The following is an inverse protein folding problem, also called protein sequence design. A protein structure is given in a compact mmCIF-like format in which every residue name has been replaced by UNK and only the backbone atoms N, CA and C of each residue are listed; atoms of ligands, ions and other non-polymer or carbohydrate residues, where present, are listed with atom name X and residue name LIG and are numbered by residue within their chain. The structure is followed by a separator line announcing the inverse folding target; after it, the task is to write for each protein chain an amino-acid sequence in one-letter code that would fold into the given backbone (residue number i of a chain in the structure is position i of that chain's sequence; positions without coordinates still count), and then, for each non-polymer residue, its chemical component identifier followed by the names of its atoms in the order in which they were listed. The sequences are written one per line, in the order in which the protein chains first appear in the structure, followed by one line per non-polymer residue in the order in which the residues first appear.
data_IF_423281179283
#
_entry.id   IF_423281179283
#
_cell.length_a   1.000
_cell.length_b   1.000
_cell.length_c   1.000
_cell.angle_alpha   90.00
_cell.angle_beta   90.00
_cell.angle_gamma   90.00
#
_symmetry.space_group_name_H-M   'P 1'
#
loop_
_entity.id
_entity.type
_entity.pdbx_description
1 polymer ?
#
# COMPACT_ATOMS: atom_id res chain seq x y z
N UNK A 1 -12.88 27.26 4.11
CA UNK A 1 -11.30 27.34 4.51
C UNK A 1 -10.73 26.10 3.99
N UNK A 2 -10.00 25.88 2.55
CA UNK A 2 -9.91 24.23 2.82
C UNK A 2 -8.14 24.09 3.35
N UNK A 3 -8.91 23.21 4.29
CA UNK A 3 -7.27 22.95 5.18
C UNK A 3 -6.76 21.94 4.24
N UNK A 4 -5.62 22.47 4.05
CA UNK A 4 -4.23 21.09 3.23
C UNK A 4 -4.02 20.25 4.82
N UNK A 5 -3.49 18.74 4.38
CA UNK A 5 -2.99 18.12 5.30
C UNK A 5 -1.65 18.30 4.87
N UNK A 6 -0.54 18.10 5.72
CA UNK A 6 -0.86 18.51 6.97
C UNK A 6 -1.02 19.82 7.42
N UNK A 7 -1.77 19.99 9.13
CA UNK A 7 -2.38 21.35 9.24
C UNK A 7 -1.33 22.35 10.14
N UNK A 8 -0.25 22.48 10.39
CA UNK A 8 0.32 22.84 11.44
C UNK A 8 -0.25 24.24 12.20
N UNK A 9 -0.81 24.49 12.38
CA UNK A 9 -2.26 25.17 12.60
C UNK A 9 -3.24 24.43 13.64
N UNK A 10 -3.31 23.22 13.62
CA UNK A 10 -4.48 22.58 14.29
C UNK A 10 -4.23 22.41 15.91
N UNK A 11 -5.59 23.12 16.43
CA UNK A 11 -5.15 23.09 18.02
C UNK A 11 -4.96 22.04 18.62
N UNK A 12 -3.88 21.66 19.41
CA UNK A 12 -3.89 20.30 20.33
C UNK A 12 -4.75 19.42 20.43
N UNK A 13 -5.19 18.73 20.65
CA UNK A 13 -6.42 17.86 21.07
C UNK A 13 -6.29 16.76 21.91
N UNK A 14 -6.64 16.79 22.85
CA UNK A 14 -6.68 15.57 24.20
C UNK A 14 -7.68 14.87 23.88
N UNK A 15 -7.91 13.49 23.31
CA UNK A 15 -8.85 12.55 24.12
C UNK A 15 -8.54 11.76 24.79
N UNK A 16 -10.01 11.75 25.97
CA UNK A 16 -9.57 11.07 27.36
C UNK A 16 -10.71 9.82 27.42
N UNK A 17 -10.60 9.06 28.50
CA UNK A 17 -11.69 7.95 29.15
C UNK A 17 -12.35 7.09 27.98
N UNK A 18 -10.67 6.78 26.60
CA UNK A 18 -11.67 5.65 26.09
C UNK A 18 -10.51 4.68 26.12
N UNK A 19 -11.09 3.44 25.69
CA UNK A 19 -10.63 2.44 25.41
C UNK A 19 -9.63 2.57 24.09
N UNK A 20 -8.26 2.72 24.62
CA UNK A 20 -7.23 3.12 23.75
C UNK A 20 -6.38 1.74 23.16
N UNK A 21 -6.70 0.99 22.00
CA UNK A 21 -5.86 0.69 21.52
C UNK A 21 -4.53 0.83 21.24
N UNK A 22 -3.42 0.37 21.18
CA UNK A 22 -2.05 0.96 20.68
C UNK A 22 -1.37 0.03 19.38
N UNK A 23 -1.96 -1.20 19.76
CA UNK A 23 -1.75 -2.48 18.49
C UNK A 23 -0.08 -2.83 18.66
N UNK A 24 0.46 -2.32 19.20
CA UNK A 24 2.38 -2.49 19.28
C UNK A 24 2.62 -2.33 20.82
N UNK A 25 1.45 -2.16 21.80
CA UNK A 25 1.81 -1.83 23.19
C UNK A 25 0.70 -2.24 23.54
N UNK A 26 0.44 -2.10 25.14
CA UNK A 26 -0.95 -2.57 26.04
C UNK A 26 -2.21 -1.60 25.41
N UNK A 27 -3.51 -1.88 25.61
CA UNK A 27 -4.39 -1.50 25.66
C UNK A 27 -4.93 -0.46 27.46
N UNK A 28 -5.13 0.59 26.68
CA UNK A 28 -5.59 1.66 28.16
C UNK A 28 -7.19 2.01 28.21
N UNK A 29 -7.65 1.60 29.31
CA UNK A 29 -8.87 1.31 29.68
C UNK A 29 -9.31 1.93 31.45
N UNK A 30 -9.63 3.14 31.42
CA UNK A 30 -9.47 4.17 30.33
C UNK A 30 -7.96 4.90 30.18
N UNK A 31 -8.37 5.29 28.59
CA UNK A 31 -6.82 5.98 28.58
C UNK A 31 -6.69 7.35 28.17
N UNK A 32 -5.69 8.20 27.42
CA UNK A 32 -6.01 9.14 26.48
C UNK A 32 -5.05 9.25 25.32
N UNK A 33 -5.24 9.90 24.42
CA UNK A 33 -4.54 10.33 23.39
C UNK A 33 -4.70 12.18 22.99
N UNK A 34 -3.21 12.29 23.05
CA UNK A 34 -2.74 13.69 22.79
C UNK A 34 -2.25 14.22 21.49
N UNK A 35 -3.00 14.64 20.71
CA UNK A 35 -2.61 15.37 19.40
C UNK A 35 -1.56 15.99 18.74
N UNK A 36 -0.76 17.01 18.30
CA UNK A 36 -0.73 18.14 18.25
C UNK A 36 0.16 18.10 16.79
N UNK A 37 -0.52 19.26 15.96
CA UNK A 37 -0.78 18.80 14.25
C UNK A 37 -1.06 17.72 14.25
N UNK A 38 -0.21 16.69 13.65
CA UNK A 38 -0.60 15.63 12.40
C UNK A 38 0.34 14.52 13.55
N UNK A 39 0.41 14.91 14.66
CA UNK A 39 1.29 13.79 15.70
C UNK A 39 1.13 13.41 16.44
N UNK A 40 0.96 12.30 16.49
CA UNK A 40 0.43 11.71 18.54
C UNK A 40 1.68 12.21 19.04
N UNK A 41 1.69 13.15 20.10
CA UNK A 41 2.36 13.40 21.37
C UNK A 41 2.81 12.25 22.04
N UNK A 42 1.38 12.05 22.88
CA UNK A 42 1.42 11.28 24.07
C UNK A 42 0.37 10.03 24.07
N UNK A 43 0.26 8.89 24.43
CA UNK A 43 -0.89 8.17 24.62
C UNK A 43 -0.31 7.09 26.04
N UNK A 44 -1.25 7.30 26.52
CA UNK A 44 -1.35 5.98 28.00
C UNK A 44 -2.34 6.05 28.80
N UNK A 45 -2.16 5.65 30.33
CA UNK A 45 -3.27 5.78 31.01
C UNK A 45 -3.79 7.08 31.46
N UNK A 46 -4.95 7.04 31.61
CA UNK A 46 -5.78 8.27 32.13
C UNK A 46 -4.94 8.97 33.24
N UNK A 47 -4.64 8.29 34.09
CA UNK A 47 -3.81 8.72 35.33
C UNK A 47 -2.98 9.61 35.14
N UNK A 48 -2.09 9.14 33.57
CA UNK A 48 -1.03 9.63 33.45
C UNK A 48 -1.27 10.93 32.77
N UNK A 49 -2.42 11.41 32.30
CA UNK A 49 -2.84 12.24 31.03
C UNK A 49 -2.24 13.32 31.22
N UNK A 50 -1.53 14.74 30.58
CA UNK A 50 -0.96 16.24 30.70
C UNK A 50 -2.18 16.71 30.85
N UNK A 51 -1.67 17.89 31.32
CA UNK A 51 -2.36 19.33 31.50
C UNK A 51 -2.69 19.77 30.45
N UNK A 52 -4.14 19.95 30.34
CA UNK A 52 -4.71 20.47 28.85
C UNK A 52 -4.87 21.71 28.86
N UNK A 53 -4.17 22.85 29.10
CA UNK A 53 -4.31 24.40 28.79
C UNK A 53 -3.95 24.72 27.59
N UNK A 54 -4.73 25.22 26.90
CA UNK A 54 -4.76 25.14 25.42
C UNK A 54 -4.97 24.64 24.24
N UNK A 55 -5.66 23.03 25.02
CA UNK A 55 -6.05 21.99 24.73
C UNK A 55 -7.04 21.82 24.01
N UNK A 56 -7.62 21.18 23.23
CA UNK A 56 -9.26 21.12 23.09
C UNK A 56 -9.54 19.45 23.43
N UNK A 57 -9.93 19.28 24.60
CA UNK A 57 -10.31 18.31 25.43
C UNK A 57 -11.70 17.06 24.61
N UNK A 58 -11.51 16.26 24.19
CA UNK A 58 -12.65 15.59 24.22
C UNK A 58 -12.64 14.44 25.04
N UNK A 59 -13.71 13.83 25.58
CA UNK A 59 -14.30 12.86 26.72
C UNK A 59 -14.56 12.13 25.13
N UNK A 60 -14.07 10.76 25.29
CA UNK A 60 -14.23 9.62 24.66
C UNK A 60 -14.82 8.01 25.73
N UNK A 61 -15.54 8.63 27.15
CA UNK A 61 -16.16 7.48 27.87
C UNK A 61 -16.81 6.63 26.61
N UNK A 62 -16.69 5.19 27.10
CA UNK A 62 -17.76 4.18 26.37
C UNK A 62 -16.89 3.66 25.19
N UNK A 63 -16.13 4.60 24.30
CA UNK A 63 -15.90 4.60 22.90
C UNK A 63 -14.24 3.70 22.98
N UNK A 64 -14.14 2.87 21.76
CA UNK A 64 -13.34 2.35 21.53
C UNK A 64 -12.00 3.74 20.30
N UNK A 65 -10.68 3.81 20.83
CA UNK A 65 -9.93 4.26 19.88
C UNK A 65 -8.74 3.60 19.10
N UNK A 66 -8.94 3.59 17.97
CA UNK A 66 -7.73 2.60 17.35
C UNK A 66 -6.83 3.49 16.31
N UNK A 67 -5.69 2.92 16.19
CA UNK A 67 -5.05 3.65 15.14
C UNK A 67 -5.96 3.11 13.83
N UNK A 68 -5.40 4.05 12.24
CA UNK A 68 -5.73 4.15 11.08
C UNK A 68 -5.53 2.65 11.15
N UNK A 69 -6.38 2.05 9.74
CA UNK A 69 -6.20 0.91 9.36
C UNK A 69 -5.63 0.99 8.20
N UNK A 70 -4.31 0.46 7.72
CA UNK A 70 -3.62 0.65 6.33
C UNK A 70 -4.12 -1.09 5.50
N UNK A 71 -4.57 -0.65 4.39
CA UNK A 71 -5.36 -1.68 3.81
C UNK A 71 -3.58 -1.87 2.56
N UNK A 72 -2.90 -2.97 2.77
CA UNK A 72 -1.75 -2.86 2.21
C UNK A 72 -1.50 -3.21 1.07
N UNK A 73 -2.82 -4.10 0.18
CA UNK A 73 -3.33 -4.38 -0.93
C UNK A 73 -4.23 -4.30 -1.37
N UNK A 74 -4.67 -3.42 -2.18
CA UNK A 74 -6.23 -3.40 -2.73
C UNK A 74 -6.05 -2.41 -4.45
N UNK A 75 -7.22 -2.78 -4.77
CA UNK A 75 -7.44 -2.11 -6.03
C UNK A 75 -8.12 -0.72 -5.63
N UNK A 76 -8.10 -0.19 -4.68
CA UNK A 76 -8.95 0.91 -3.91
C UNK A 76 -8.49 2.18 -4.61
N UNK A 77 -9.18 3.26 -5.21
CA UNK A 77 -8.92 4.21 -6.37
C UNK A 77 -8.24 3.66 -7.34
N UNK A 78 -8.11 2.49 -8.03
CA UNK A 78 -7.84 2.24 -9.70
C UNK A 78 -8.86 1.85 -10.17
N UNK A 79 -9.63 0.64 -9.73
CA UNK A 79 -11.19 0.66 -10.04
C UNK A 79 -12.29 1.06 -9.30
N UNK A 80 -13.13 1.38 -10.07
CA UNK A 80 -14.86 1.93 -9.59
C UNK A 80 -15.40 0.73 -9.26
N UNK A 81 -16.82 1.02 -9.04
CA UNK A 81 -17.90 -0.05 -9.00
C UNK A 81 -17.94 -0.46 -10.52
N UNK A 82 -17.83 -1.61 -10.56
CA UNK A 82 -17.92 -2.34 -12.10
C UNK A 82 -19.08 -2.23 -12.47
N UNK A 83 -19.57 -1.02 -12.55
CA UNK A 83 -21.41 -0.81 -13.58
C UNK A 83 -20.61 -1.47 -14.71
N UNK A 84 -20.96 -2.43 -15.55
CA UNK A 84 -20.49 -3.09 -16.60
C UNK A 84 -19.39 -4.11 -16.21
N UNK A 85 -19.50 -5.26 -16.80
CA UNK A 85 -18.18 -6.11 -16.77
C UNK A 85 -17.41 -5.79 -18.63
N UNK A 86 -16.69 -5.02 -18.14
CA UNK A 86 -15.79 -4.57 -19.28
C UNK A 86 -15.38 -5.93 -20.04
N UNK A 87 -15.79 -6.49 -20.90
CA UNK A 87 -15.43 -8.15 -21.57
C UNK A 87 -14.19 -8.21 -21.64
N UNK A 88 -13.69 -9.40 -21.17
CA UNK A 88 -11.73 -9.91 -21.34
C UNK A 88 -11.24 -8.91 -22.87
N UNK A 89 -10.69 -8.21 -22.01
CA UNK A 89 -9.74 -7.68 -23.03
C UNK A 89 -8.29 -7.26 -22.49
N UNK A 90 -7.71 -8.49 -21.65
CA UNK A 90 -6.73 -8.81 -21.24
C UNK A 90 -5.33 -8.78 -21.96
N UNK A 91 -5.62 -8.67 -23.00
CA UNK A 91 -4.94 -9.14 -24.34
C UNK A 91 -3.44 -8.06 -24.08
N UNK A 92 -3.51 -6.88 -23.95
CA UNK A 92 -2.34 -5.85 -24.29
C UNK A 92 -1.78 -5.54 -22.68
N UNK A 93 -2.09 -6.27 -21.60
CA UNK A 93 -1.04 -5.83 -20.37
C UNK A 93 0.38 -6.99 -20.58
N UNK A 94 1.75 -5.82 -20.35
CA UNK A 94 2.51 -6.60 -19.94
C UNK A 94 2.78 -7.31 -19.00
N UNK A 95 3.59 -8.50 -19.15
CA UNK A 95 3.61 -10.20 -18.28
C UNK A 95 4.68 -9.01 -17.26
N UNK A 96 5.58 -8.49 -17.46
CA UNK A 96 6.57 -7.60 -16.57
C UNK A 96 6.61 -5.98 -16.87
N UNK A 97 5.79 -5.45 -16.29
CA UNK A 97 5.91 -3.69 -16.24
C UNK A 97 6.61 -2.99 -14.80
N UNK A 98 7.56 -3.56 -14.46
CA UNK A 98 7.98 -2.86 -13.11
C UNK A 98 8.23 -1.28 -12.87
N UNK A 99 7.91 -0.67 -14.46
CA UNK A 99 7.66 0.55 -14.22
C UNK A 99 6.73 1.04 -14.11
N UNK A 100 5.30 0.81 -14.06
CA UNK A 100 3.93 0.68 -13.85
C UNK A 100 3.70 1.72 -12.48
N UNK A 101 3.47 2.65 -12.23
CA UNK A 101 3.81 3.41 -10.97
C UNK A 101 1.52 3.54 -10.62
N UNK A 102 1.25 2.17 -9.82
CA UNK A 102 -0.07 2.56 -9.70
C UNK A 102 -0.54 3.95 -8.91
N UNK A 103 -0.15 4.24 -7.76
CA UNK A 103 -0.21 5.42 -6.91
C UNK A 103 -0.79 6.95 -8.46
N UNK A 104 0.00 6.79 -9.37
CA UNK A 104 -0.71 8.29 -10.29
C UNK A 104 -1.60 7.74 -11.18
N UNK A 105 -2.04 6.79 -10.53
CA UNK A 105 -3.20 6.45 -11.49
C UNK A 105 -4.50 6.16 -10.71
N UNK A 106 -4.26 6.67 -9.24
CA UNK A 106 -5.35 6.70 -8.29
C UNK A 106 -6.59 7.64 -8.51
N UNK A 107 -7.78 7.17 -8.58
CA UNK A 107 -8.59 8.48 -9.25
C UNK A 107 -9.02 8.86 -7.09
N UNK A 108 -8.63 10.42 -6.83
CA UNK A 108 -9.31 10.93 -5.50
C UNK A 108 -10.67 10.58 -5.29
N UNK A 109 -11.34 10.74 -6.56
CA UNK A 109 -13.04 11.29 -6.42
C UNK A 109 -13.42 10.39 -6.25
N UNK A 110 -12.99 8.18 -6.03
CA UNK A 110 -13.89 7.37 -5.98
C UNK A 110 -14.53 7.27 -4.78
N UNK A 111 -16.14 7.07 -5.04
CA UNK A 111 -16.71 6.49 -4.15
C UNK A 111 -16.47 5.70 -3.31
N UNK A 112 -15.98 4.68 -3.16
CA UNK A 112 -15.04 3.66 -2.13
C UNK A 112 -13.82 4.22 -1.38
N UNK A 113 -13.28 5.79 -1.70
CA UNK A 113 -12.36 5.77 -0.84
C UNK A 113 -13.46 6.41 0.30
N UNK A 114 -13.90 7.23 0.58
CA UNK A 114 -14.82 7.29 1.67
C UNK A 114 -15.30 6.54 2.16
N UNK A 115 -15.86 5.25 1.75
CA UNK A 115 -16.65 3.96 1.98
C UNK A 115 -15.53 3.23 3.01
N UNK A 116 -14.38 3.08 2.38
CA UNK A 116 -13.63 2.56 3.23
C UNK A 116 -12.57 3.26 4.25
N UNK A 117 -12.76 4.64 4.49
CA UNK A 117 -12.12 5.24 5.38
C UNK A 117 -13.28 5.56 6.53
N UNK A 118 -14.85 5.28 6.61
CA UNK A 118 -16.03 4.69 6.94
C UNK A 118 -15.77 3.67 8.01
N UNK A 119 -14.97 2.46 7.69
CA UNK A 119 -14.54 1.38 8.20
C UNK A 119 -13.50 1.65 8.75
N UNK A 120 -12.41 2.69 8.37
CA UNK A 120 -11.32 3.18 9.71
C UNK A 120 -9.87 2.61 8.42
N UNK A 121 -10.18 2.14 7.62
CA UNK A 121 -8.94 2.74 6.30
C UNK A 121 -8.83 4.06 6.09
N UNK A 122 -7.31 4.53 6.97
CA UNK A 122 -6.64 5.37 6.66
C UNK A 122 -5.75 5.71 5.42
N UNK A 123 -4.95 4.48 5.41
CA UNK A 123 -4.08 4.35 4.64
C UNK A 123 -4.09 3.57 3.44
N UNK A 124 -3.52 3.25 2.48
CA UNK A 124 -3.43 1.75 1.12
C UNK A 124 -2.76 1.66 0.43
N UNK A 125 -2.43 0.88 0.15
CA UNK A 125 -1.14 0.97 -1.15
C UNK A 125 -2.20 0.30 -2.44
N UNK A 126 -2.51 0.91 -3.26
CA UNK A 126 -3.30 0.86 -4.66
C UNK A 126 -2.29 -0.20 -5.27
N UNK A 127 -2.70 -1.59 -5.20
CA UNK A 127 -1.70 -2.65 -6.01
C UNK A 127 -2.29 -2.77 -7.69
N UNK A 128 -1.37 -2.57 -8.90
CA UNK A 128 -1.56 -3.17 -9.69
C UNK A 128 -1.98 -4.53 -10.13
N UNK A 129 -2.50 -5.23 -11.07
CA UNK A 129 -2.93 -6.19 -11.29
C UNK A 129 -2.96 -6.44 -12.99
N UNK A 130 -2.46 -7.61 -13.15
CA UNK A 130 -2.57 -8.15 -14.84
C UNK A 130 -1.33 -9.06 -14.87
N UNK A 131 -0.48 -8.96 -14.29
CA UNK A 131 0.98 -9.55 -15.03
C UNK A 131 1.55 -10.31 -13.62
N UNK A 132 2.52 -10.94 -13.88
CA UNK A 132 3.84 -11.73 -13.10
C UNK A 132 4.56 -10.48 -12.16
N UNK A 133 4.77 -9.46 -12.95
CA UNK A 133 5.58 -8.21 -11.77
C UNK A 133 4.62 -6.81 -12.64
N UNK A 134 3.84 -6.36 -12.02
CA UNK A 134 3.29 -6.01 -12.08
C UNK A 134 3.17 -4.29 -11.80
N UNK A 135 4.33 -4.01 -11.37
CA UNK A 135 4.76 -2.44 -11.17
C UNK A 135 4.53 -2.23 -9.76
N UNK A 136 4.44 -1.15 -9.62
CA UNK A 136 4.76 -0.57 -7.91
C UNK A 136 3.26 0.16 -7.50
N UNK A 137 3.57 0.15 -6.01
CA UNK A 137 2.50 0.85 -5.30
C UNK A 137 3.14 2.26 -4.34
N UNK A 138 2.40 3.11 -3.96
CA UNK A 138 2.70 4.09 -3.13
C UNK A 138 1.58 4.01 -1.75
N UNK A 139 2.50 4.29 -0.73
CA UNK A 139 1.26 4.27 0.38
C UNK A 139 0.32 5.71 0.05
N UNK A 140 -0.57 5.70 0.14
CA UNK A 140 -1.94 6.42 -0.04
C UNK A 140 -2.72 7.05 1.22
N UNK A 141 -2.73 7.92 1.70
CA UNK A 141 -3.90 8.56 2.50
C UNK A 141 -4.93 8.56 1.93
N UNK A 142 -6.40 8.42 2.48
CA UNK A 142 -7.71 8.39 2.29
C UNK A 142 -8.08 9.52 1.93
N UNK A 143 -7.28 10.55 2.27
CA UNK A 143 -7.51 12.36 2.49
C UNK A 143 -6.49 12.84 1.25
N UNK A 144 -7.24 13.54 0.29
CA UNK A 144 -6.59 14.50 -0.30
C UNK A 144 -6.93 14.94 -1.87
N UNK A 145 -6.97 16.29 -2.50
CA UNK A 145 -7.57 16.43 -3.69
C UNK A 145 -6.88 15.59 -5.07
N UNK A 146 -5.87 15.41 -4.93
CA UNK A 146 -4.99 14.60 -6.12
C UNK A 146 -3.92 13.61 -5.43
N UNK A 147 -3.94 12.78 -6.28
CA UNK A 147 -2.97 11.72 -6.31
C UNK A 147 -1.47 12.23 -5.67
N UNK A 148 -1.11 13.54 -5.70
CA UNK A 148 0.37 13.97 -5.21
C UNK A 148 0.06 14.04 -3.75
N UNK A 149 -1.07 15.10 -3.16
CA UNK A 149 -1.78 14.98 -1.81
C UNK A 149 -2.04 14.08 -1.00
N UNK A 150 -2.77 12.72 -2.06
CA UNK A 150 -2.69 11.35 -1.08
C UNK A 150 -1.54 10.60 -1.24
N UNK A 151 -0.14 11.31 -1.25
CA UNK A 151 0.91 10.14 -1.75
C UNK A 151 1.98 10.24 -0.36
N UNK A 152 1.45 9.44 0.60
CA UNK A 152 2.48 9.58 1.89
C UNK A 152 4.17 9.12 1.48
N UNK A 153 4.19 7.97 0.77
CA UNK A 153 5.46 7.58 0.40
C UNK A 153 5.51 6.59 -0.80
N UNK A 154 6.63 6.71 -1.55
CA UNK A 154 6.10 6.21 -3.15
C UNK A 154 7.80 5.75 -3.49
N UNK A 155 8.02 5.12 -4.27
CA UNK A 155 7.60 3.62 -3.93
C UNK A 155 7.84 3.33 -2.73
N UNK A 156 6.70 2.14 -2.67
CA UNK A 156 7.01 0.93 -1.31
C UNK A 156 7.07 -0.01 -1.39
N UNK A 157 6.50 -0.97 -2.69
CA UNK A 157 6.47 -2.02 -3.38
C UNK A 157 6.75 -2.45 -4.15
N UNK A 158 7.21 -3.20 -5.09
CA UNK A 158 7.24 -4.15 -6.06
C UNK A 158 6.00 -5.30 -5.66
N UNK A 159 5.29 -5.41 -6.85
CA UNK A 159 4.52 -6.95 -7.14
C UNK A 159 4.75 -7.31 -8.00
N UNK A 160 4.92 -8.79 -6.79
CA UNK A 160 4.84 -10.12 -8.23
C UNK A 160 3.79 -10.84 -7.40
N UNK A 161 3.53 -11.25 -8.72
CA UNK A 161 2.59 -12.43 -8.26
C UNK A 161 3.05 -13.62 -8.65
N UNK A 162 2.99 -14.48 -7.75
CA UNK A 162 2.82 -15.83 -7.53
C UNK A 162 2.42 -16.86 -8.71
N UNK A 163 3.13 -17.44 -8.97
CA UNK A 163 2.32 -18.52 -10.40
C UNK A 163 1.63 -20.00 -9.13
N UNK A 164 0.56 -20.38 -9.51
CA UNK A 164 -0.22 -21.28 -8.45
C UNK A 164 0.60 -22.29 -8.37
N UNK A 165 1.00 -22.66 -7.51
CA UNK A 165 1.67 -24.16 -7.12
C UNK A 165 1.30 -25.64 -7.17
N UNK A 166 -0.52 -25.27 -7.38
CA UNK A 166 -1.20 -26.29 -7.16
C UNK A 166 -1.52 -27.00 -8.69
N UNK A 167 -1.28 -28.33 -8.56
CA UNK A 167 -1.65 -29.52 -9.54
C UNK A 167 -3.05 -30.12 -9.37
N UNK A 168 -4.23 -30.24 -9.89
CA UNK A 168 -4.97 -30.48 -10.37
C UNK A 168 -4.64 -32.23 -10.46
N UNK A 169 -4.75 -32.88 -9.88
CA UNK A 169 -4.34 -34.32 -9.85
C UNK A 169 -5.56 -35.92 -10.58
N UNK A 170 -6.77 -34.70 -10.70
CA UNK A 170 -7.60 -35.09 -11.06
C UNK A 170 -8.18 -34.78 -12.76
N UNK A 171 -6.67 -34.32 -13.46
CA UNK A 171 -6.87 -34.20 -14.49
C UNK A 171 -6.21 -34.75 -15.43
N UNK A 172 -6.21 -35.22 -16.64
CA UNK A 172 -5.90 -36.19 -17.58
C UNK A 172 -4.05 -35.48 -18.10
N UNK A 173 -3.93 -33.92 -17.93
CA UNK A 173 -2.98 -33.17 -18.10
C UNK A 173 -1.95 -32.22 -16.64
N UNK A 174 -1.72 -33.01 -15.95
CA UNK A 174 -0.91 -33.11 -14.36
C UNK A 174 0.17 -32.93 -15.10
N UNK A 175 0.95 -33.34 -16.05
CA UNK A 175 2.94 -32.64 -16.55
C UNK A 175 2.82 -31.72 -17.12
N UNK A 176 1.64 -31.31 -17.98
CA UNK A 176 1.36 -29.94 -18.69
C UNK A 176 1.42 -29.24 -17.82
N UNK A 177 0.48 -29.42 -16.73
CA UNK A 177 0.43 -28.13 -15.30
C UNK A 177 2.11 -27.98 -14.84
N UNK A 178 2.46 -28.79 -14.35
CA UNK A 178 3.56 -28.83 -13.85
C UNK A 178 4.61 -27.89 -14.46
N UNK A 179 4.77 -28.68 -16.25
CA UNK A 179 5.88 -28.06 -17.00
C UNK A 179 5.30 -26.18 -17.30
N UNK A 180 4.27 -25.80 -17.21
CA UNK A 180 3.76 -24.78 -17.41
C UNK A 180 4.21 -24.21 -15.88
N UNK A 181 3.75 -24.24 -14.99
CA UNK A 181 4.30 -23.96 -13.75
C UNK A 181 5.79 -23.74 -13.54
N UNK A 182 6.52 -24.89 -13.88
CA UNK A 182 8.21 -24.85 -13.93
C UNK A 182 8.69 -23.65 -14.32
N UNK A 183 8.25 -23.68 -16.23
CA UNK A 183 8.26 -22.40 -16.67
C UNK A 183 8.00 -21.13 -16.51
N UNK A 184 6.91 -20.61 -15.64
CA UNK A 184 6.71 -19.58 -15.17
C UNK A 184 7.99 -19.11 -14.28
N UNK A 185 8.24 -20.10 -13.32
CA UNK A 185 9.18 -19.86 -12.15
C UNK A 185 10.21 -19.70 -12.72
N UNK A 186 10.92 -20.34 -14.26
CA UNK A 186 11.91 -20.07 -14.70
C UNK A 186 11.96 -18.35 -15.54
N UNK A 187 10.87 -18.13 -16.12
CA UNK A 187 10.82 -17.15 -16.44
C UNK A 187 10.79 -15.51 -15.38
N UNK A 188 10.05 -16.31 -14.04
CA UNK A 188 10.64 -15.14 -13.00
C UNK A 188 12.38 -14.83 -12.52
N UNK A 189 12.87 -15.91 -12.39
CA UNK A 189 13.88 -15.99 -12.05
C UNK A 189 15.00 -15.61 -13.24
N UNK A 190 14.89 -15.43 -14.29
CA UNK A 190 15.59 -15.13 -15.62
C UNK A 190 15.37 -13.82 -15.74
N UNK A 191 13.65 -12.92 -15.46
CA UNK A 191 13.73 -11.20 -15.11
C UNK A 191 14.08 -10.43 -13.85
N UNK A 192 14.59 -11.36 -12.99
CA UNK A 192 15.48 -10.88 -12.03
C UNK A 192 16.57 -10.98 -11.92
N UNK A 193 17.57 -12.09 -12.69
CA UNK A 193 18.62 -12.14 -13.02
C UNK A 193 19.09 -11.43 -14.33
N UNK A 194 18.55 -10.96 -15.47
CA UNK A 194 18.64 -9.90 -15.96
C UNK A 194 18.56 -8.88 -15.42
N UNK A 195 17.23 -8.60 -14.50
CA UNK A 195 17.58 -6.84 -13.91
C UNK A 195 19.09 -6.75 -13.19
N UNK A 196 19.40 -8.04 -12.44
CA UNK A 196 20.87 -7.58 -11.68
C UNK A 196 21.54 -7.53 -12.68
N UNK A 197 21.99 -7.95 -13.76
CA UNK A 197 23.18 -8.32 -14.66
C UNK A 197 22.76 -6.72 -14.97
N UNK A 198 21.81 -6.13 -15.43
CA UNK A 198 21.72 -4.39 -16.36
C UNK A 198 22.26 -3.47 -14.76
N UNK A 199 21.95 -3.93 -13.37
CA UNK A 199 22.13 -2.83 -12.37
C UNK A 199 23.83 -3.15 -12.41
N UNK A 200 24.67 -4.23 -12.39
CA UNK A 200 25.98 -4.29 -12.61
C UNK A 200 26.87 -3.25 -13.82
N UNK A 201 26.05 -3.39 -14.93
CA UNK A 201 26.34 -2.63 -16.08
C UNK A 201 26.49 -1.23 -16.21
N UNK A 202 25.45 -0.75 -15.04
CA UNK A 202 25.42 0.74 -15.23
C UNK A 202 26.59 1.56 -15.19
N UNK A 203 28.12 0.93 -14.61
CA UNK A 203 29.06 1.90 -14.87
C UNK A 203 29.81 1.76 -15.87
N UNK A 204 29.28 1.01 -17.47
CA UNK A 204 29.89 1.33 -18.36
C UNK A 204 30.06 2.37 -19.52
N UNK A 205 30.73 3.02 -19.70
CA UNK A 205 31.04 3.78 -20.78
C UNK A 205 29.78 3.84 -21.85
N UNK A 206 28.68 4.73 -22.02
CA UNK A 206 27.60 5.27 -22.72
C UNK A 206 26.26 4.07 -22.43
N UNK A 207 26.32 3.84 -20.91
CA UNK A 207 24.95 3.26 -20.89
C UNK A 207 23.59 4.16 -21.32
N UNK A 208 22.30 3.67 -21.86
CA UNK A 208 21.42 3.93 -21.75
C UNK A 208 20.66 3.89 -20.79
N UNK A 209 19.45 3.97 -19.92
CA UNK A 209 18.60 3.91 -19.29
C UNK A 209 17.62 3.30 -20.12
N UNK A 210 17.00 2.07 -19.86
CA UNK A 210 16.07 1.06 -20.16
C UNK A 210 14.77 1.48 -18.87
N UNK A 211 14.04 2.40 -18.97
CA UNK A 211 13.01 2.67 -18.16
C UNK A 211 12.39 0.96 -17.36
N UNK A 212 11.92 0.30 -18.23
CA UNK A 212 12.28 -1.24 -17.21
C UNK A 212 12.45 -1.78 -16.57
N UNK A 213 14.20 -1.67 -16.38
CA UNK A 213 15.27 -1.98 -16.02
C UNK A 213 15.72 -0.97 -15.31
N UNK A 214 15.96 0.35 -15.09
CA UNK A 214 16.14 1.41 -14.01
C UNK A 214 14.90 1.38 -12.99
N UNK A 215 13.73 0.74 -13.35
CA UNK A 215 12.76 0.43 -12.27
C UNK A 215 12.71 -0.50 -11.35
N UNK A 216 13.53 -1.18 -12.01
CA UNK A 216 14.02 -2.57 -11.09
C UNK A 216 15.24 -2.39 -10.17
N UNK A 217 16.07 -1.43 -10.28
CA UNK A 217 16.91 -0.97 -9.23
C UNK A 217 17.06 -1.20 -7.67
N UNK A 218 16.02 -0.50 -7.24
CA UNK A 218 16.11 -0.57 -6.38
C UNK A 218 15.50 -1.84 -5.36
N UNK A 219 14.93 -2.87 -6.34
CA UNK A 219 14.42 -3.83 -5.59
C UNK A 219 15.28 -5.09 -5.91
N UNK A 220 16.58 -5.30 -6.94
CA UNK A 220 17.66 -5.88 -7.14
C UNK A 220 18.71 -5.57 -6.60
N UNK A 221 18.91 -4.30 -5.73
CA UNK A 221 19.89 -3.99 -4.96
C UNK A 221 19.69 -4.19 -3.36
N UNK A 222 18.00 -4.08 -3.33
CA UNK A 222 17.72 -4.92 -1.44
C UNK A 222 17.68 -3.42 -1.11
N UNK A 223 17.23 -2.20 -1.71
CA UNK A 223 17.01 -0.98 -1.05
C UNK A 223 15.32 -0.81 -0.80
N UNK A 224 14.53 -1.75 -1.03
CA UNK A 224 12.87 -1.30 -1.18
C UNK A 224 12.52 -2.74 -0.87
N UNK A 225 11.54 -3.14 -0.15
CA UNK A 225 10.92 -5.24 -0.57
C UNK A 225 9.88 -4.47 -1.60
N UNK A 226 10.52 -6.30 -1.88
CA UNK A 226 9.03 -7.19 -2.76
C UNK A 226 7.77 -7.54 -1.83
N UNK A 227 7.06 -7.70 -2.28
CA UNK A 227 6.02 -7.99 -1.80
C UNK A 227 5.16 -9.01 -2.98
N UNK A 228 5.25 -10.58 -2.40
CA UNK A 228 5.27 -11.79 -2.93
C UNK A 228 3.04 -11.77 -3.00
N UNK A 229 2.20 -12.15 -3.64
CA UNK A 229 0.90 -12.88 -3.78
C UNK A 229 1.08 -14.07 -4.07
N UNK A 230 0.99 -15.10 -3.02
CA UNK A 230 1.19 -16.68 -3.28
C UNK A 230 -0.30 -17.10 -2.81
N UNK A 231 -1.41 -16.43 -3.08
CA UNK A 231 -2.47 -17.13 -3.20
C UNK A 231 -3.70 -16.93 -4.15
N UNK A 232 -2.73 -16.17 -5.27
CA UNK A 232 -3.43 -16.13 -6.68
C UNK A 232 -3.47 -17.61 -8.09
#
# INVERSE_FOLDING_TARGET
MFTAWPNPFAKPTLFTNAVVHTVSGPTHSPGFVLIDGDTIKAVGPVKEKPAAEGTQVVNLKGQHLFPGLIAPTTALGLMEIPAVRATVDTREVGIYTPEVKSWLAVNPDSELIPVARANGITHFAPTPQGGTVTGQSGLMATVGWGYENMTHQSPVALHLFWPSMNINLAADDTKKQAKNRDKRLKEIDDFFEEARAYAKSQSAPGHKGIPAWDAMLPWVRAEKPVIIHANS
#
